data_IF_015360865031
#
_entry.id   IF_015360865031
#
_cell.length_a   1.000
_cell.length_b   1.000
_cell.length_c   1.000
_cell.angle_alpha   90.00
_cell.angle_beta   90.00
_cell.angle_gamma   90.00
#
_symmetry.space_group_name_H-M   'P 1'
#
loop_
_entity.id
_entity.type
_entity.pdbx_description
1 polymer ?
#
# COMPACT_ATOMS: atom_id res chain seq x y z
N UNK A 1 -0.09 -22.77 8.07
CA UNK A 1 0.93 -21.64 7.45
C UNK A 1 -0.31 -20.67 6.98
N UNK A 2 0.38 -19.39 7.15
CA UNK A 2 -0.70 -18.49 6.93
C UNK A 2 -0.40 -18.12 5.25
N UNK A 3 -1.33 -17.76 4.35
CA UNK A 3 -1.08 -17.44 2.88
C UNK A 3 0.05 -16.22 2.82
N UNK A 4 0.76 -16.50 2.02
CA UNK A 4 2.29 -15.88 1.61
C UNK A 4 1.77 -14.78 1.29
N UNK A 5 0.94 -13.88 0.69
CA UNK A 5 0.74 -12.31 0.50
C UNK A 5 -0.56 -11.20 1.66
N UNK A 6 -1.15 -12.39 2.25
CA UNK A 6 -1.95 -11.61 2.68
C UNK A 6 -2.09 -11.99 4.26
N UNK A 7 -0.74 -12.93 4.96
CA UNK A 7 -0.77 -13.47 6.24
C UNK A 7 -2.29 -14.31 7.01
N UNK A 8 -2.97 -14.94 5.71
CA UNK A 8 -4.67 -15.43 6.15
C UNK A 8 -4.60 -16.17 6.69
N UNK A 9 -4.55 -16.43 7.87
CA UNK A 9 -4.31 -17.85 8.97
C UNK A 9 -5.05 -19.64 7.99
N UNK A 10 -4.52 -20.22 7.67
CA UNK A 10 -5.23 -21.56 7.64
C UNK A 10 -6.10 -21.45 8.71
N UNK A 11 -7.18 -22.53 7.92
CA UNK A 11 -8.30 -23.38 8.85
C UNK A 11 -7.35 -24.73 9.25
N UNK A 12 -7.43 -24.91 10.47
CA UNK A 12 -7.08 -26.18 11.63
C UNK A 12 -8.09 -26.62 11.78
N UNK A 13 -7.83 -27.83 11.85
CA UNK A 13 -8.94 -29.41 11.76
C UNK A 13 -9.13 -29.32 13.19
N UNK A 14 -10.53 -29.57 13.20
CA UNK A 14 -11.17 -29.29 14.73
C UNK A 14 -11.33 -27.93 15.04
N UNK A 15 -10.94 -26.98 14.38
CA UNK A 15 -11.36 -25.37 14.93
C UNK A 15 -12.91 -25.34 15.76
N UNK A 16 -13.14 -25.07 16.90
CA UNK A 16 -14.37 -24.08 16.54
C UNK A 16 -14.76 -22.86 15.39
N UNK A 17 -16.12 -23.27 14.94
CA UNK A 17 -16.29 -21.50 14.66
C UNK A 17 -15.46 -21.82 12.91
N UNK A 18 -15.29 -22.75 12.33
CA UNK A 18 -14.28 -22.72 10.66
C UNK A 18 -15.33 -21.63 10.02
N UNK A 19 -16.53 -21.27 9.93
CA UNK A 19 -16.96 -20.24 8.67
C UNK A 19 -16.54 -19.13 9.38
N UNK A 20 -16.10 -18.88 10.73
CA UNK A 20 -16.02 -17.68 10.81
C UNK A 20 -14.16 -17.22 10.07
N UNK A 21 -13.87 -17.89 10.41
CA UNK A 21 -12.43 -18.33 9.74
C UNK A 21 -12.31 -17.86 8.61
N UNK A 22 -13.12 -18.75 8.21
CA UNK A 22 -13.55 -18.56 6.18
C UNK A 22 -13.94 -17.26 5.81
N UNK A 23 -14.99 -16.77 6.30
CA UNK A 23 -15.56 -15.60 6.46
C UNK A 23 -14.73 -14.50 6.59
N UNK A 24 -13.61 -14.16 7.74
CA UNK A 24 -12.56 -13.28 7.42
C UNK A 24 -11.83 -13.30 6.90
N UNK A 25 -11.25 -14.95 6.06
CA UNK A 25 -10.57 -15.10 5.00
C UNK A 25 -11.60 -14.32 3.80
N UNK A 26 -12.23 -14.21 3.69
CA UNK A 26 -13.14 -13.55 2.36
C UNK A 26 -12.86 -12.15 2.29
N UNK A 27 -13.38 -11.93 3.64
CA UNK A 27 -13.35 -10.28 3.78
C UNK A 27 -12.03 -9.57 3.93
N UNK A 28 -10.68 -10.33 4.20
CA UNK A 28 -9.62 -9.95 3.91
C UNK A 28 -9.23 -9.82 2.91
N UNK A 29 -9.38 -10.75 1.90
CA UNK A 29 -9.49 -10.66 0.21
C UNK A 29 -10.29 -9.80 -0.32
N UNK A 30 -11.47 -9.49 -0.40
CA UNK A 30 -12.19 -8.52 -0.98
C UNK A 30 -11.52 -7.06 -0.44
N UNK A 31 -11.17 -7.40 0.64
CA UNK A 31 -10.47 -5.74 1.07
C UNK A 31 -9.39 -5.46 0.55
N UNK A 32 -8.38 -6.74 0.18
CA UNK A 32 -7.51 -6.65 -0.31
C UNK A 32 -7.24 -5.98 -1.50
N UNK A 33 -8.23 -6.83 -2.60
CA UNK A 33 -8.71 -6.39 -3.64
C UNK A 33 -9.14 -4.72 -4.31
N UNK A 34 -10.34 -4.36 -3.27
CA UNK A 34 -10.98 -3.04 -3.23
C UNK A 34 -11.06 -2.39 -2.48
N UNK A 35 -10.24 -2.08 -1.26
CA UNK A 35 -10.19 -1.12 -0.01
C UNK A 35 -9.73 -0.04 -0.83
N UNK A 36 -9.66 0.94 0.24
CA UNK A 36 -8.99 2.23 0.51
C UNK A 36 -8.35 2.18 1.41
N UNK A 37 -7.45 2.81 1.70
CA UNK A 37 -6.98 3.26 3.18
C UNK A 37 -6.43 5.23 3.33
N UNK A 38 -6.71 5.53 3.91
CA UNK A 38 -6.64 7.65 4.14
C UNK A 38 -5.22 6.77 4.88
N UNK A 39 -3.98 8.33 4.29
CA UNK A 39 -2.68 8.41 5.07
C UNK A 39 -2.97 9.79 5.24
N UNK A 40 -2.55 9.74 6.45
CA UNK A 40 -2.18 11.36 6.90
C UNK A 40 -0.64 11.44 6.69
N UNK A 41 -0.77 12.57 5.60
CA UNK A 41 0.73 13.24 5.13
C UNK A 41 1.00 14.78 6.10
N UNK A 42 0.05 15.05 6.54
CA UNK A 42 -0.16 16.48 7.10
C UNK A 42 1.04 16.59 8.20
N UNK A 43 2.05 15.77 8.49
CA UNK A 43 3.34 16.46 9.08
C UNK A 43 4.33 16.47 7.66
N UNK A 44 4.26 15.95 6.58
CA UNK A 44 5.05 15.95 5.48
C UNK A 44 6.46 15.17 5.82
N UNK A 45 7.76 15.52 5.29
CA UNK A 45 8.65 14.56 5.30
C UNK A 45 8.36 13.19 4.57
N UNK A 46 8.76 12.04 5.46
CA UNK A 46 8.82 10.64 4.86
C UNK A 46 8.00 10.26 5.63
N UNK A 47 6.69 9.23 5.23
CA UNK A 47 5.43 9.07 5.61
C UNK A 47 5.69 7.68 4.99
N UNK A 48 5.87 6.84 6.30
CA UNK A 48 6.01 5.17 6.18
C UNK A 48 4.56 4.73 6.12
N UNK A 49 4.06 3.91 4.93
CA UNK A 49 2.79 3.01 5.16
C UNK A 49 3.50 1.79 5.45
N UNK A 50 2.24 1.38 7.04
CA UNK A 50 2.85 -0.23 7.22
C UNK A 50 2.69 -1.38 6.36
N UNK A 51 3.03 -2.43 6.71
CA UNK A 51 2.88 -3.90 6.05
C UNK A 51 1.15 -4.40 6.35
N UNK A 52 0.51 -3.48 7.24
CA UNK A 52 -0.96 -4.49 6.94
C UNK A 52 -1.93 -3.50 6.18
N UNK A 53 -1.45 -2.20 6.46
CA UNK A 53 -2.07 -0.80 5.44
C UNK A 53 -1.73 -1.31 3.82
N UNK A 54 -0.48 -1.43 3.46
CA UNK A 54 0.07 -1.88 2.26
C UNK A 54 -0.82 -3.14 2.05
N UNK A 55 -0.43 -3.87 2.68
CA UNK A 55 -1.60 -5.74 2.36
C UNK A 55 -2.92 -5.80 2.29
N UNK A 56 -3.43 -4.93 3.22
CA UNK A 56 -5.15 -5.20 2.83
C UNK A 56 -5.52 -4.23 2.43
N UNK A 57 -4.96 -3.18 1.57
CA UNK A 57 -5.79 -2.22 0.32
C UNK A 57 -5.25 -2.12 -0.53
N UNK A 58 -5.69 -1.47 -2.24
CA UNK A 58 -5.55 -1.70 -3.22
C UNK A 58 -5.16 -0.30 -3.36
N UNK A 59 -6.01 0.62 -2.65
CA UNK A 59 -5.63 2.27 -3.08
C UNK A 59 -4.95 2.58 -1.95
N UNK A 60 -4.14 3.73 -1.41
CA UNK A 60 -3.44 4.45 -0.75
C UNK A 60 -3.75 5.77 -0.74
N UNK A 61 -5.01 6.46 -0.57
CA UNK A 61 -5.16 7.51 -0.24
C UNK A 61 -4.81 9.06 0.42
N UNK A 62 -3.49 9.20 -0.26
CA UNK A 62 -3.10 10.30 0.57
C UNK A 62 -4.11 11.42 0.69
N UNK A 63 -3.83 12.38 2.41
CA UNK A 63 -4.85 13.51 3.00
C UNK A 63 -3.66 14.13 3.76
N UNK A 64 -4.12 15.17 3.93
CA UNK A 64 -3.42 16.50 4.94
C UNK A 64 -3.32 17.38 3.79
N UNK A 65 -2.31 18.10 4.20
CA UNK A 65 -1.66 19.40 4.29
C UNK A 65 -0.36 19.49 4.87
N UNK A 66 0.58 19.05 3.68
CA UNK A 66 1.98 19.30 4.11
C UNK A 66 2.60 20.49 3.59
N UNK A 67 3.49 21.07 4.34
CA UNK A 67 4.16 22.16 3.87
C UNK A 67 4.69 22.23 2.40
N UNK A 68 5.18 21.33 1.83
CA UNK A 68 6.24 20.66 0.95
C UNK A 68 6.15 19.55 0.19
N UNK A 69 6.59 19.48 -0.81
CA UNK A 69 6.83 17.68 -1.24
C UNK A 69 7.04 16.63 -0.25
N UNK A 70 6.59 15.71 -0.39
CA UNK A 70 7.19 14.65 0.53
C UNK A 70 7.65 13.42 0.07
N UNK A 71 7.79 12.14 0.65
CA UNK A 71 8.47 11.00 0.44
C UNK A 71 7.51 10.45 0.78
N UNK A 72 6.76 9.48 0.32
CA UNK A 72 5.84 8.43 0.62
C UNK A 72 6.88 6.49 0.69
N UNK A 73 7.23 5.99 1.61
CA UNK A 73 7.78 4.92 1.47
C UNK A 73 6.86 3.90 1.74
N UNK A 74 6.84 3.01 0.59
CA UNK A 74 6.12 0.99 0.67
C UNK A 74 7.12 0.40 0.58
N UNK A 75 6.10 -0.77 1.86
CA UNK A 75 7.18 -1.79 2.14
C UNK A 75 7.51 -2.45 0.74
N UNK A 76 9.15 -3.20 0.72
CA UNK A 76 9.04 -4.07 -0.63
C UNK A 76 8.18 -5.16 -0.82
N UNK A 77 8.28 -5.57 -2.09
CA UNK A 77 7.33 -6.78 -2.27
C UNK A 77 6.50 -6.74 -3.83
N UNK A 78 5.82 -7.83 -3.81
CA UNK A 78 5.46 -8.25 -5.51
C UNK A 78 4.03 -7.76 -5.49
N UNK A 79 3.32 -6.60 -5.88
CA UNK A 79 2.34 -6.55 -5.63
C UNK A 79 1.62 -4.94 -6.54
N UNK A 80 0.52 -5.09 -7.03
CA UNK A 80 -0.44 -3.71 -7.81
C UNK A 80 -1.08 -2.84 -6.72
N UNK A 81 -0.75 -1.88 -6.87
CA UNK A 81 -1.62 -0.85 -5.88
C UNK A 81 -1.41 0.41 -6.74
N UNK A 82 -2.59 1.49 -6.03
CA UNK A 82 -2.90 2.77 -6.22
C UNK A 82 -2.46 3.37 -5.81
N UNK A 83 -2.11 4.44 -6.05
CA UNK A 83 -1.97 5.85 -5.09
C UNK A 83 -2.64 7.18 -5.59
N UNK A 84 -3.25 7.90 -4.54
CA UNK A 84 -4.51 8.57 -4.83
C UNK A 84 -3.79 9.74 -4.03
N UNK A 85 -3.63 10.69 -4.68
CA UNK A 85 -3.08 11.67 -4.06
C UNK A 85 -3.92 13.30 -3.89
N UNK A 86 -4.26 13.36 -2.77
CA UNK A 86 -5.24 14.59 -2.31
C UNK A 86 -4.36 15.51 -1.28
N UNK A 87 -3.28 15.65 -1.40
CA UNK A 87 -2.85 16.61 -0.21
C UNK A 87 -2.22 17.97 -0.65
N UNK A 88 -2.49 18.21 -1.72
CA UNK A 88 -2.05 19.67 -2.68
C UNK A 88 -0.74 19.69 -2.56
N UNK A 89 0.24 18.66 -2.55
CA UNK A 89 1.61 18.82 -2.48
C UNK A 89 2.09 17.53 -3.57
N UNK A 90 2.91 17.37 -4.24
CA UNK A 90 3.85 16.37 -4.68
C UNK A 90 4.53 15.43 -3.95
N UNK A 91 3.88 14.10 -4.19
CA UNK A 91 4.82 13.20 -2.88
C UNK A 91 5.84 12.08 -4.20
N UNK A 92 6.70 12.10 -3.68
CA UNK A 92 7.59 10.90 -3.83
C UNK A 92 7.61 9.58 -3.64
N UNK A 93 6.96 8.53 -4.62
CA UNK A 93 6.79 7.39 -4.03
C UNK A 93 7.89 5.97 -3.93
N UNK A 94 8.35 5.63 -3.00
CA UNK A 94 9.37 4.71 -2.82
C UNK A 94 9.13 3.35 -2.39
N UNK A 95 9.91 2.43 -2.73
CA UNK A 95 9.76 0.94 -2.24
C UNK A 95 11.15 1.23 -0.41
N UNK A 96 10.75 0.26 0.45
CA UNK A 96 11.77 0.53 1.89
C UNK A 96 13.10 0.53 1.47
N UNK A 97 13.76 -0.30 0.78
CA UNK A 97 14.72 -0.47 0.37
C UNK A 97 15.36 -0.39 -1.18
N UNK A 98 14.37 0.44 -1.96
CA UNK A 98 14.27 0.81 -3.18
C UNK A 98 15.36 1.87 -3.75
N UNK A 99 14.77 2.66 -2.24
CA UNK A 99 15.70 4.32 -2.15
C UNK A 99 17.32 4.30 -2.66
N UNK A 100 17.67 3.14 -2.89
CA UNK A 100 18.88 3.22 -3.35
C UNK A 100 19.36 3.61 -4.80
N UNK A 101 20.46 4.39 -4.70
CA UNK A 101 20.78 5.58 -5.98
C UNK A 101 20.29 5.27 -7.49
N UNK A 102 20.03 3.85 -7.64
CA UNK A 102 19.64 2.94 -8.94
C UNK A 102 18.36 3.20 -9.54
N UNK A 103 17.72 3.98 -8.50
CA UNK A 103 16.06 3.94 -9.06
C UNK A 103 16.17 5.19 -8.20
N UNK A 104 15.07 5.80 -9.36
CA UNK A 104 14.67 7.27 -9.22
C UNK A 104 13.08 7.05 -8.38
N UNK A 105 12.33 7.90 -7.33
CA UNK A 105 11.38 7.35 -6.71
C UNK A 105 10.16 7.94 -7.46
N UNK A 106 8.86 7.37 -7.69
CA UNK A 106 7.91 7.54 -8.64
C UNK A 106 6.85 8.42 -8.11
N UNK A 107 7.07 9.95 -8.83
CA UNK A 107 6.27 11.04 -8.62
C UNK A 107 4.98 10.82 -8.80
N UNK A 108 4.48 11.24 -7.92
CA UNK A 108 2.83 11.26 -7.74
C UNK A 108 2.54 12.89 -7.24
N UNK A 109 1.72 13.49 -8.94
CA UNK A 109 1.62 15.09 -8.30
C UNK A 109 -0.27 14.69 -7.53
N UNK A 110 -0.22 16.62 -7.00
CA UNK A 110 -1.39 16.34 -6.78
C UNK A 110 -2.84 16.53 -7.65
N UNK A 111 -3.95 15.65 -7.03
CA UNK A 111 -5.15 15.70 -7.56
C UNK A 111 -4.68 14.50 -9.16
N UNK A 112 -3.94 13.88 -8.31
CA UNK A 112 -3.71 12.45 -9.43
C UNK A 112 -3.43 10.72 -8.80
N UNK A 113 -4.12 9.84 -9.80
CA UNK A 113 -4.37 8.77 -9.64
C UNK A 113 -3.28 7.68 -10.29
N UNK A 114 -2.14 7.02 -9.77
CA UNK A 114 -1.04 6.29 -10.32
C UNK A 114 -1.25 5.27 -10.04
N UNK A 115 -1.11 3.90 -10.90
CA UNK A 115 -1.71 2.51 -10.57
C UNK A 115 0.32 2.15 -10.62
N UNK A 116 0.45 1.34 -9.94
CA UNK A 116 1.96 1.22 -9.65
C UNK A 116 1.73 -0.28 -9.38
N UNK A 117 3.04 -1.14 -9.98
CA UNK A 117 3.65 -2.60 -9.66
C UNK A 117 4.76 -2.47 -8.83
N UNK A 118 4.80 -2.86 -7.43
CA UNK A 118 6.19 -3.19 -6.78
C UNK A 118 6.75 -4.57 -7.20
N UNK A 119 7.80 -4.71 -7.65
CA UNK A 119 8.69 -6.17 -7.77
C UNK A 119 9.81 -6.16 -6.85
N UNK A 120 10.28 -6.67 -5.99
CA UNK A 120 10.87 -6.93 -4.65
C UNK A 120 10.92 -5.25 -4.17
N UNK A 121 12.40 -4.77 -4.80
CA UNK A 121 12.09 -3.05 -4.12
C UNK A 121 12.69 -2.32 -5.10
N UNK A 122 11.89 -2.52 -6.55
CA UNK A 122 11.69 -1.64 -7.88
C UNK A 122 10.09 -1.12 -7.96
N UNK A 123 10.05 -0.08 -8.56
CA UNK A 123 8.61 0.37 -8.27
C UNK A 123 8.29 0.79 -9.78
N UNK A 124 7.18 0.13 -10.26
CA UNK A 124 6.83 0.75 -11.78
C UNK A 124 5.53 1.29 -11.90
N UNK A 125 5.63 2.64 -12.79
CA UNK A 125 4.18 3.00 -12.87
C UNK A 125 4.08 2.22 -14.08
N UNK A 126 3.10 1.69 -13.78
CA UNK A 126 1.59 0.83 -15.23
C UNK A 126 0.51 2.36 -16.05
N UNK A 127 -0.06 2.76 -15.30
CA UNK A 127 -0.86 3.94 -15.91
C UNK A 127 -0.74 5.06 -14.79
N UNK A 128 -1.89 6.22 -15.34
CA UNK A 128 -1.67 7.24 -14.68
C UNK A 128 -0.97 9.12 -15.09
#
# INVERSE_FOLDING_TARGET
MPSPNLQIPDWIAQQEQPEETVKAAIDQLDNASNADVAIDCTAGGTIVVTAAQYRNNMVLSLFGTPGAGFNLTVPDGGRFFAVLNNTGQTASVDTTTGGDSEHAPITVLDQTTVLLFSLNTDLIRIAG
#
